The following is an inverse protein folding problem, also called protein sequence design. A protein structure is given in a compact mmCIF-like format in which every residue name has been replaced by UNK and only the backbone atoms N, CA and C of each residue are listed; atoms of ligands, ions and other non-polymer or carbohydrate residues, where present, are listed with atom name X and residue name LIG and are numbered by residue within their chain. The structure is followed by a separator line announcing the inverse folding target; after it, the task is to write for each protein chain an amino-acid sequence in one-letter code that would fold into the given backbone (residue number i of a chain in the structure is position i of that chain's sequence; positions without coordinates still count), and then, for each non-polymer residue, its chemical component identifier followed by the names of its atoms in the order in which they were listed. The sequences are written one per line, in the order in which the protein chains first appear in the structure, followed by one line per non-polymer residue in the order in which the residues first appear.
data_IF_045480261746
#
_entry.id   IF_045480261746
#
_cell.length_a   1.000
_cell.length_b   1.000
_cell.length_c   1.000
_cell.angle_alpha   90.00
_cell.angle_beta   90.00
_cell.angle_gamma   90.00
#
_symmetry.space_group_name_H-M   'P 1'
#
loop_
_entity.id
_entity.type
_entity.pdbx_description
1 polymer ?
#
# COMPACT_ATOMS: atom_id res chain seq x y z
N UNK A 1 -33.02 -37.60 -109.22
CA UNK A 1 -32.12 -38.40 -109.01
C UNK A 1 -33.44 -39.83 -109.29
N UNK A 2 -33.23 -40.93 -109.69
CA UNK A 2 -32.57 -41.58 -110.16
C UNK A 2 -32.27 -42.85 -108.84
N UNK A 3 -32.26 -43.76 -109.05
CA UNK A 3 -32.41 -45.12 -110.23
C UNK A 3 -32.38 -46.37 -108.67
N UNK A 4 -32.76 -47.39 -109.11
CA UNK A 4 -33.17 -48.42 -110.14
C UNK A 4 -33.39 -49.73 -109.77
N UNK A 5 -34.61 -50.50 -110.44
CA UNK A 5 -33.96 -51.12 -111.36
C UNK A 5 -33.88 -53.20 -110.73
N UNK A 6 -34.71 -53.47 -111.43
CA UNK A 6 -34.86 -54.89 -111.61
C UNK A 6 -35.77 -55.97 -111.62
N UNK A 7 -36.08 -55.66 -112.85
CA UNK A 7 -36.44 -56.89 -113.82
C UNK A 7 -35.61 -57.42 -114.51
N UNK A 8 -35.50 -59.03 -114.57
CA UNK A 8 -36.39 -59.65 -115.78
C UNK A 8 -36.54 -60.97 -115.65
N UNK A 9 -37.61 -62.25 -116.12
CA UNK A 9 -37.85 -62.53 -117.45
C UNK A 9 -39.51 -63.29 -117.30
N UNK A 10 -40.15 -63.14 -118.55
CA UNK A 10 -40.55 -63.10 -119.45
C UNK A 10 -40.31 -65.05 -119.59
N UNK A 11 -41.89 -64.99 -120.02
CA UNK A 11 -42.08 -66.01 -120.77
C UNK A 11 -43.97 -66.12 -121.08
N UNK A 12 -44.20 -64.95 -122.11
CA UNK A 12 -45.28 -65.28 -123.25
C UNK A 12 -44.54 -65.55 -124.46
N UNK A 13 -44.41 -65.39 -125.69
CA UNK A 13 -46.58 -65.13 -126.24
C UNK A 13 -46.95 -66.10 -127.36
N UNK A 14 -47.89 -66.25 -127.88
CA UNK A 14 -48.41 -66.79 -129.12
C UNK A 14 -50.02 -67.36 -128.66
N UNK A 15 -50.95 -67.58 -129.43
CA UNK A 15 -51.49 -66.49 -131.10
C UNK A 15 -52.96 -66.38 -130.81
N UNK A 16 -54.34 -65.55 -130.49
CA UNK A 16 -54.86 -64.86 -131.26
C UNK A 16 -55.32 -65.57 -133.01
N UNK A 17 -57.05 -65.09 -133.20
CA UNK A 17 -57.09 -65.17 -133.85
C UNK A 17 -58.03 -66.90 -134.90
N UNK A 18 -60.04 -65.80 -134.72
CA UNK A 18 -60.86 -65.96 -135.94
C UNK A 18 -61.13 -67.19 -136.33
N UNK A 19 -62.51 -67.62 -136.08
CA UNK A 19 -64.00 -67.20 -137.10
C UNK A 19 -63.73 -67.52 -138.61
N UNK A 20 -64.18 -69.10 -139.10
CA UNK A 20 -65.04 -68.43 -140.21
C UNK A 20 -65.60 -69.91 -140.37
N UNK A 21 -66.61 -70.51 -140.64
CA UNK A 21 -67.44 -70.98 -141.86
C UNK A 21 -66.98 -72.33 -142.78
N UNK A 22 -67.63 -73.56 -141.97
CA UNK A 22 -68.74 -73.67 -143.33
C UNK A 22 -68.23 -74.55 -144.70
N UNK A 23 -68.36 -75.96 -144.27
CA UNK A 23 -69.32 -76.97 -145.68
C UNK A 23 -69.41 -77.67 -145.34
N UNK A 24 -71.07 -77.76 -145.45
CA UNK A 24 -71.62 -78.24 -146.80
C UNK A 24 -70.95 -79.84 -147.04
N UNK A 25 -71.80 -80.87 -147.07
CA UNK A 25 -73.15 -81.15 -147.90
C UNK A 25 -73.38 -82.75 -147.96
N UNK A 26 -74.53 -83.03 -148.71
CA UNK A 26 -75.89 -83.53 -148.29
C UNK A 26 -76.14 -84.73 -148.66
N UNK A 27 -77.63 -85.42 -148.79
CA UNK A 27 -78.55 -86.15 -149.42
C UNK A 27 -78.35 -87.22 -149.04
N UNK A 28 -79.64 -88.17 -148.54
CA UNK A 28 -80.69 -88.34 -149.53
C UNK A 28 -81.48 -88.82 -148.93
N UNK A 29 -82.89 -87.96 -149.20
CA UNK A 29 -84.62 -88.15 -148.92
C UNK A 29 -84.51 -88.92 -150.45
N UNK A 30 -86.08 -89.17 -150.57
CA UNK A 30 -86.68 -89.64 -151.86
C UNK A 30 -86.02 -91.40 -152.50
N UNK A 31 -87.30 -91.93 -153.02
CA UNK A 31 -88.55 -92.03 -153.17
C UNK A 31 -89.16 -93.61 -153.42
N UNK A 32 -90.81 -93.66 -153.15
CA UNK A 32 -91.79 -94.40 -153.99
C UNK A 32 -91.27 -94.72 -155.69
N UNK A 33 -91.18 -96.18 -156.08
CA UNK A 33 -92.67 -96.42 -156.72
C UNK A 33 -92.25 -98.16 -157.45
N UNK A 34 -93.18 -99.12 -157.74
CA UNK A 34 -93.48 -99.99 -159.04
C UNK A 34 -92.94 -101.39 -158.88
N UNK A 35 -93.75 -102.16 -158.61
CA UNK A 35 -94.08 -103.35 -159.62
C UNK A 35 -93.24 -103.80 -160.15
N UNK A 36 -93.36 -105.02 -160.14
CA UNK A 36 -93.05 -106.08 -161.17
C UNK A 36 -93.90 -107.52 -160.94
N UNK A 37 -94.93 -107.76 -161.21
CA UNK A 37 -95.86 -108.72 -161.40
C UNK A 37 -94.84 -109.41 -162.85
N UNK A 38 -94.42 -110.85 -162.30
CA UNK A 38 -94.47 -111.63 -163.55
C UNK A 38 -94.26 -112.78 -163.20
N UNK A 39 -95.13 -113.97 -163.17
CA UNK A 39 -95.60 -114.81 -164.31
C UNK A 39 -94.88 -116.33 -163.98
N UNK A 40 -95.14 -117.57 -163.44
CA UNK A 40 -95.18 -118.63 -164.17
C UNK A 40 -96.37 -119.56 -163.35
N UNK A 41 -97.73 -119.44 -163.46
CA UNK A 41 -98.61 -120.38 -163.56
C UNK A 41 -98.89 -120.61 -164.82
N UNK A 42 -99.06 -122.00 -164.95
CA UNK A 42 -99.89 -122.84 -166.48
C UNK A 42 -99.00 -123.04 -167.57
N UNK A 43 -98.85 -124.14 -168.30
CA UNK A 43 -98.88 -125.29 -169.48
C UNK A 43 -99.26 -126.71 -168.63
N UNK A 44 -100.22 -127.19 -169.00
CA UNK A 44 -100.77 -128.49 -169.47
C UNK A 44 -99.42 -129.34 -169.44
N UNK A 45 -100.09 -131.02 -169.25
CA UNK A 45 -101.59 -131.42 -169.32
C UNK A 45 -101.17 -132.73 -168.91
N UNK A 46 -102.39 -133.30 -168.34
CA UNK A 46 -102.58 -135.05 -168.24
C UNK A 46 -101.65 -136.10 -168.16
N UNK A 47 -101.30 -136.54 -167.53
CA UNK A 47 -101.50 -138.12 -166.97
C UNK A 47 -100.40 -139.10 -166.54
N UNK A 48 -100.57 -138.88 -165.23
CA UNK A 48 -100.13 -139.78 -164.48
C UNK A 48 -100.75 -139.73 -162.76
N UNK A 49 -101.03 -139.95 -161.96
CA UNK A 49 -100.98 -139.77 -160.82
C UNK A 49 -100.15 -139.68 -159.50
N UNK A 50 -99.04 -139.90 -160.21
CA UNK A 50 -97.73 -139.79 -159.13
C UNK A 50 -97.03 -138.51 -158.55
N UNK A 51 -97.12 -137.32 -160.04
CA UNK A 51 -96.22 -136.55 -159.98
C UNK A 51 -97.27 -135.08 -159.25
N UNK A 52 -98.49 -135.23 -159.44
CA UNK A 52 -98.87 -133.93 -158.33
C UNK A 52 -98.51 -133.91 -156.84
N UNK A 53 -98.22 -135.47 -156.33
CA UNK A 53 -98.44 -135.38 -154.92
C UNK A 53 -97.16 -134.94 -154.65
N UNK A 54 -95.73 -135.06 -155.28
CA UNK A 54 -94.57 -134.55 -154.96
C UNK A 54 -94.22 -133.14 -155.04
N UNK A 55 -95.28 -132.69 -156.40
CA UNK A 55 -95.39 -131.02 -156.31
C UNK A 55 -96.01 -130.55 -154.90
N UNK A 56 -96.70 -131.09 -154.18
CA UNK A 56 -97.64 -130.47 -153.25
C UNK A 56 -96.25 -130.44 -151.97
N UNK A 57 -95.65 -131.38 -151.99
CA UNK A 57 -94.98 -131.59 -150.95
C UNK A 57 -93.79 -131.09 -150.80
N UNK A 58 -93.24 -130.48 -152.25
CA UNK A 58 -92.19 -129.86 -152.21
C UNK A 58 -92.40 -128.46 -151.62
N UNK A 59 -93.92 -127.92 -152.37
CA UNK A 59 -94.81 -126.25 -152.07
C UNK A 59 -94.88 -126.15 -150.31
N UNK A 60 -95.19 -127.30 -149.79
CA UNK A 60 -95.29 -127.28 -148.09
C UNK A 60 -93.96 -126.92 -147.68
N UNK A 61 -92.79 -127.80 -148.10
CA UNK A 61 -91.65 -127.72 -147.44
C UNK A 61 -91.01 -126.38 -147.89
N UNK A 62 -91.06 -125.44 -149.13
CA UNK A 62 -90.75 -123.86 -149.24
C UNK A 62 -91.59 -123.44 -148.47
N UNK A 63 -92.78 -123.48 -148.00
CA UNK A 63 -93.76 -122.61 -147.32
C UNK A 63 -93.18 -122.85 -145.77
N UNK A 64 -92.72 -123.94 -145.40
CA UNK A 64 -92.23 -124.13 -144.17
C UNK A 64 -90.85 -123.89 -143.71
N UNK A 65 -90.31 -123.79 -144.92
CA UNK A 65 -89.01 -123.38 -145.19
C UNK A 65 -88.67 -121.51 -144.88
N UNK A 66 -89.69 -120.77 -145.59
CA UNK A 66 -90.15 -119.33 -145.43
C UNK A 66 -90.78 -119.12 -143.95
N UNK A 67 -91.66 -119.53 -143.79
CA UNK A 67 -91.91 -119.67 -141.98
C UNK A 67 -91.11 -119.56 -141.00
N UNK A 68 -89.85 -121.08 -141.35
CA UNK A 68 -88.71 -120.64 -140.78
C UNK A 68 -87.89 -119.15 -140.75
N UNK A 69 -87.71 -119.45 -141.88
CA UNK A 69 -87.07 -117.93 -141.84
C UNK A 69 -87.55 -116.38 -141.17
N UNK A 70 -88.75 -116.83 -141.38
CA UNK A 70 -89.68 -115.15 -140.81
C UNK A 70 -89.58 -115.20 -139.52
N UNK A 71 -90.09 -116.40 -138.57
CA UNK A 71 -89.65 -116.97 -136.98
C UNK A 71 -88.28 -116.61 -136.89
N UNK A 72 -87.21 -116.74 -137.27
CA UNK A 72 -86.03 -116.82 -137.08
C UNK A 72 -85.38 -115.45 -137.08
N UNK A 73 -86.35 -114.66 -138.47
CA UNK A 73 -86.07 -112.87 -138.25
C UNK A 73 -86.26 -112.23 -137.36
N UNK A 74 -88.08 -112.62 -136.64
CA UNK A 74 -88.45 -112.07 -135.82
C UNK A 74 -87.57 -112.62 -134.39
N UNK A 75 -87.00 -113.59 -133.97
CA UNK A 75 -86.19 -114.07 -132.87
C UNK A 75 -85.14 -112.89 -132.89
N UNK A 76 -84.55 -112.70 -134.17
CA UNK A 76 -83.59 -112.03 -134.48
C UNK A 76 -83.69 -110.72 -134.30
N UNK A 77 -85.17 -110.24 -134.37
CA UNK A 77 -85.13 -108.75 -133.98
C UNK A 77 -85.84 -108.45 -132.90
N UNK A 78 -86.40 -109.49 -131.81
CA UNK A 78 -86.40 -109.65 -130.83
C UNK A 78 -85.73 -109.46 -129.69
N UNK A 79 -84.58 -110.82 -130.18
CA UNK A 79 -82.89 -110.36 -129.46
C UNK A 79 -82.77 -109.25 -129.64
N UNK A 80 -82.41 -108.53 -130.90
CA UNK A 80 -81.68 -107.35 -131.16
C UNK A 80 -82.45 -106.04 -130.26
N UNK A 81 -83.96 -106.21 -130.23
CA UNK A 81 -84.55 -105.37 -129.25
C UNK A 81 -84.35 -105.44 -127.84
N UNK A 82 -84.52 -106.75 -127.59
CA UNK A 82 -83.92 -107.44 -125.91
C UNK A 82 -82.54 -106.97 -125.60
N UNK A 83 -81.65 -107.44 -126.45
CA UNK A 83 -80.25 -106.80 -126.56
C UNK A 83 -79.75 -105.39 -126.40
N UNK A 84 -80.25 -104.41 -127.58
CA UNK A 84 -79.91 -102.93 -127.60
C UNK A 84 -80.91 -102.53 -126.41
N UNK A 85 -82.45 -102.98 -125.98
CA UNK A 85 -83.09 -102.31 -124.46
C UNK A 85 -82.41 -102.24 -123.24
N UNK A 86 -81.59 -103.78 -123.55
CA UNK A 86 -80.66 -104.02 -122.32
C UNK A 86 -79.24 -103.21 -122.11
N UNK A 87 -78.70 -103.18 -123.40
CA UNK A 87 -77.76 -101.87 -123.31
C UNK A 87 -77.91 -100.56 -123.60
N UNK A 88 -78.93 -100.06 -123.59
CA UNK A 88 -79.39 -99.01 -123.48
C UNK A 88 -79.91 -98.46 -121.83
N UNK A 89 -80.20 -99.65 -121.20
CA UNK A 89 -80.55 -99.37 -120.11
C UNK A 89 -79.08 -99.68 -119.13
N UNK A 90 -78.52 -100.62 -119.68
CA UNK A 90 -77.22 -100.22 -119.37
C UNK A 90 -76.04 -99.29 -119.05
N UNK A 91 -76.40 -98.47 -120.28
CA UNK A 91 -75.56 -97.04 -120.53
C UNK A 91 -76.42 -95.98 -120.38
N UNK A 92 -77.82 -96.22 -119.71
CA UNK A 92 -78.55 -95.16 -118.62
C UNK A 92 -78.27 -94.95 -117.64
N UNK A 93 -77.93 -96.66 -116.80
CA UNK A 93 -77.81 -97.17 -115.45
C UNK A 93 -76.15 -96.06 -115.27
N UNK A 94 -75.55 -96.72 -116.52
CA UNK A 94 -73.77 -96.29 -116.19
C UNK A 94 -73.51 -94.57 -115.96
N UNK A 95 -74.80 -93.96 -116.83
CA UNK A 95 -74.75 -92.74 -116.63
C UNK A 95 -75.06 -92.06 -115.53
N UNK A 96 -76.57 -92.38 -115.30
CA UNK A 96 -76.52 -92.12 -113.86
C UNK A 96 -75.39 -92.48 -112.83
N UNK A 97 -74.69 -93.58 -112.40
CA UNK A 97 -73.97 -93.94 -112.19
C UNK A 97 -72.80 -92.75 -111.79
N UNK A 98 -71.92 -92.49 -113.40
CA UNK A 98 -71.01 -91.51 -113.41
C UNK A 98 -71.66 -90.15 -113.04
N UNK A 99 -72.84 -89.66 -113.58
CA UNK A 99 -73.45 -88.81 -113.13
C UNK A 99 -73.50 -88.02 -111.55
N UNK A 100 -74.52 -89.35 -111.18
CA UNK A 100 -74.07 -89.38 -109.70
C UNK A 100 -72.80 -89.62 -108.77
N UNK A 101 -71.36 -89.64 -109.58
CA UNK A 101 -70.55 -89.74 -109.29
C UNK A 101 -69.51 -87.95 -109.27
N UNK A 102 -69.98 -87.64 -110.18
CA UNK A 102 -69.80 -86.34 -110.44
C UNK A 102 -70.45 -85.43 -109.59
N UNK A 103 -71.55 -85.68 -109.03
CA UNK A 103 -72.55 -84.67 -108.53
C UNK A 103 -71.91 -85.24 -106.98
N UNK A 104 -71.35 -86.48 -106.72
CA UNK A 104 -70.35 -86.67 -105.14
C UNK A 104 -69.40 -85.56 -105.70
N UNK A 105 -68.61 -86.23 -106.14
CA UNK A 105 -67.17 -85.14 -106.91
C UNK A 105 -67.62 -83.87 -106.24
N UNK A 106 -68.50 -83.23 -107.13
CA UNK A 106 -68.49 -81.76 -106.95
C UNK A 106 -68.92 -81.48 -105.83
N UNK A 107 -69.74 -81.89 -105.32
CA UNK A 107 -69.89 -81.80 -103.91
C UNK A 107 -68.58 -81.86 -102.82
N UNK A 108 -67.94 -82.93 -103.17
CA UNK A 108 -66.50 -82.88 -102.11
C UNK A 108 -65.81 -81.80 -102.44
N UNK A 109 -65.56 -81.30 -103.67
CA UNK A 109 -64.59 -79.72 -103.92
C UNK A 109 -65.60 -78.89 -103.89
N UNK A 110 -66.59 -78.89 -103.63
CA UNK A 110 -67.22 -77.42 -103.36
C UNK A 110 -67.07 -77.65 -101.63
N UNK A 111 -67.47 -78.37 -100.66
CA UNK A 111 -67.71 -78.67 -99.60
C UNK A 111 -65.81 -78.15 -99.16
N UNK A 112 -64.50 -79.26 -99.60
CA UNK A 112 -63.35 -79.06 -99.29
C UNK A 112 -62.88 -77.40 -99.96
N UNK A 113 -63.42 -76.87 -101.30
CA UNK A 113 -63.28 -75.77 -101.30
C UNK A 113 -63.93 -74.73 -100.40
N UNK A 114 -65.07 -74.68 -99.99
CA UNK A 114 -65.70 -74.47 -98.52
C UNK A 114 -65.17 -74.55 -97.20
N UNK A 115 -64.40 -75.51 -97.13
CA UNK A 115 -63.43 -75.60 -95.53
C UNK A 115 -61.91 -74.97 -96.27
N UNK A 116 -61.41 -75.20 -96.99
CA UNK A 116 -60.24 -74.11 -97.58
C UNK A 116 -60.15 -72.71 -96.91
N UNK A 117 -61.99 -72.55 -97.33
CA UNK A 117 -62.13 -70.80 -97.44
C UNK A 117 -62.04 -70.34 -96.25
N UNK A 118 -63.23 -71.20 -95.03
CA UNK A 118 -63.36 -71.14 -93.68
C UNK A 118 -61.37 -71.26 -93.19
N UNK A 119 -60.92 -72.20 -93.22
CA UNK A 119 -59.90 -72.06 -93.30
C UNK A 119 -58.72 -71.00 -92.85
N UNK A 120 -58.59 -70.60 -94.11
CA UNK A 120 -58.66 -69.52 -94.70
C UNK A 120 -58.50 -67.98 -93.94
N UNK A 121 -59.79 -67.55 -94.01
CA UNK A 121 -60.26 -66.73 -93.12
C UNK A 121 -59.75 -66.99 -91.49
N UNK A 122 -59.58 -67.61 -91.10
CA UNK A 122 -59.48 -68.29 -89.82
C UNK A 122 -57.96 -68.34 -89.50
N UNK A 123 -57.32 -68.72 -90.63
CA UNK A 123 -55.97 -68.48 -90.32
C UNK A 123 -55.52 -66.87 -90.78
N UNK A 124 -56.22 -66.03 -91.50
CA UNK A 124 -56.23 -64.42 -91.57
C UNK A 124 -56.62 -64.03 -89.94
N UNK A 125 -57.48 -64.18 -89.60
CA UNK A 125 -58.28 -63.91 -88.30
C UNK A 125 -56.88 -64.18 -87.02
N UNK A 126 -56.81 -65.41 -86.68
CA UNK A 126 -55.58 -65.44 -86.05
C UNK A 126 -54.10 -64.85 -86.26
N UNK A 127 -53.74 -64.48 -87.49
CA UNK A 127 -52.41 -63.54 -87.73
C UNK A 127 -52.55 -62.26 -87.50
N UNK A 128 -54.02 -61.91 -87.64
CA UNK A 128 -54.38 -60.13 -87.11
C UNK A 128 -54.11 -60.07 -85.48
N UNK A 129 -54.78 -60.77 -84.72
CA UNK A 129 -54.67 -61.30 -83.79
C UNK A 129 -53.39 -61.12 -82.99
N UNK A 130 -52.50 -62.63 -83.97
CA UNK A 130 -51.30 -62.42 -83.48
C UNK A 130 -50.74 -61.45 -83.61
N UNK A 131 -51.02 -60.19 -84.66
CA UNK A 131 -50.28 -59.15 -84.95
C UNK A 131 -50.81 -58.00 -83.79
N UNK A 132 -51.92 -58.33 -83.14
CA UNK A 132 -52.51 -57.16 -82.14
C UNK A 132 -51.75 -57.65 -80.80
N UNK A 133 -51.40 -58.80 -80.51
CA UNK A 133 -51.34 -58.93 -79.35
C UNK A 133 -49.39 -59.02 -79.26
N UNK A 134 -48.79 -58.83 -80.12
CA UNK A 134 -47.68 -58.74 -80.18
C UNK A 134 -47.16 -56.69 -80.06
N UNK A 135 -47.96 -56.56 -80.46
CA UNK A 135 -48.05 -55.24 -80.81
C UNK A 135 -48.50 -54.77 -79.03
N UNK A 136 -49.30 -55.10 -78.90
CA UNK A 136 -49.84 -54.94 -77.31
C UNK A 136 -48.29 -54.88 -76.30
N UNK A 137 -48.10 -56.54 -76.49
CA UNK A 137 -46.65 -56.89 -76.06
C UNK A 137 -45.90 -56.06 -76.05
N UNK A 138 -45.17 -55.39 -77.24
CA UNK A 138 -44.35 -53.95 -77.33
C UNK A 138 -44.60 -53.09 -77.16
N UNK A 139 -46.14 -52.73 -76.85
CA UNK A 139 -46.43 -51.58 -76.16
C UNK A 139 -46.38 -51.68 -73.72
N UNK A 140 -46.48 -53.02 -74.58
CA UNK A 140 -46.61 -53.69 -71.86
C UNK A 140 -45.00 -53.29 -72.19
N UNK A 141 -44.45 -53.76 -72.80
CA UNK A 141 -42.41 -53.78 -72.95
C UNK A 141 -42.09 -52.57 -72.97
N UNK A 142 -42.57 -51.41 -73.62
CA UNK A 142 -41.88 -50.40 -73.49
C UNK A 142 -42.49 -49.37 -72.39
N UNK A 143 -43.93 -49.71 -72.18
CA UNK A 143 -44.02 -49.08 -70.81
C UNK A 143 -43.55 -49.78 -69.50
N UNK A 144 -42.96 -51.32 -69.66
CA UNK A 144 -42.36 -51.67 -68.24
C UNK A 144 -40.82 -51.15 -68.19
N UNK A 145 -40.28 -50.85 -69.62
CA UNK A 145 -39.01 -49.71 -69.91
C UNK A 145 -39.36 -48.49 -69.39
N UNK A 146 -40.14 -47.73 -69.46
CA UNK A 146 -40.30 -46.39 -69.20
C UNK A 146 -40.72 -46.43 -67.38
N UNK A 147 -41.30 -47.21 -67.04
CA UNK A 147 -41.53 -47.72 -65.49
C UNK A 147 -40.50 -47.71 -64.77
N UNK A 148 -39.07 -48.63 -65.58
CA UNK A 148 -37.59 -49.05 -65.03
C UNK A 148 -37.05 -47.36 -64.83
N UNK A 149 -37.33 -46.93 -65.71
CA UNK A 149 -36.34 -45.43 -66.24
C UNK A 149 -37.08 -44.95 -64.98
N UNK A 150 -38.23 -44.13 -64.89
CA UNK A 150 -38.84 -43.37 -63.97
C UNK A 150 -38.66 -44.04 -62.98
N UNK A 151 -38.55 -45.03 -62.03
CA UNK A 151 -38.40 -45.56 -60.99
C UNK A 151 -37.28 -45.52 -61.04
N UNK A 152 -35.64 -45.41 -61.35
CA UNK A 152 -34.63 -45.46 -61.51
C UNK A 152 -34.32 -43.48 -61.51
N UNK A 153 -35.14 -42.68 -61.92
CA UNK A 153 -34.90 -41.10 -61.63
C UNK A 153 -35.64 -40.98 -60.36
N UNK A 154 -36.37 -41.50 -59.79
CA UNK A 154 -37.16 -41.20 -58.48
C UNK A 154 -36.11 -41.83 -57.38
N UNK A 155 -35.69 -42.98 -57.51
CA UNK A 155 -34.00 -43.07 -56.56
C UNK A 155 -33.30 -42.17 -56.73
N UNK A 156 -33.01 -41.82 -57.50
CA UNK A 156 -31.81 -40.78 -57.80
C UNK A 156 -32.64 -39.58 -57.04
N UNK A 157 -33.78 -39.36 -57.59
CA UNK A 157 -34.05 -37.89 -56.78
C UNK A 157 -34.06 -37.91 -55.15
N UNK A 158 -34.45 -39.37 -54.57
CA UNK A 158 -34.83 -39.71 -53.66
C UNK A 158 -33.42 -39.64 -52.66
N UNK A 159 -32.62 -40.53 -53.32
CA UNK A 159 -30.91 -40.07 -52.98
C UNK A 159 -30.01 -38.83 -53.37
N UNK A 160 -30.75 -38.02 -53.87
CA UNK A 160 -30.36 -36.39 -53.73
C UNK A 160 -30.95 -35.38 -52.49
N UNK A 161 -32.10 -35.90 -52.39
CA UNK A 161 -32.70 -35.42 -51.59
C UNK A 161 -32.42 -36.03 -50.05
N UNK A 162 -32.10 -37.11 -49.95
CA UNK A 162 -31.12 -37.52 -48.49
C UNK A 162 -29.65 -37.40 -48.54
N UNK A 163 -29.28 -37.08 -49.59
CA UNK A 163 -27.51 -36.21 -49.38
C UNK A 163 -27.82 -34.50 -49.17
N UNK A 164 -28.79 -33.83 -49.67
CA UNK A 164 -29.37 -32.72 -49.07
C UNK A 164 -29.72 -32.27 -47.92
N UNK A 165 -30.84 -33.54 -47.39
CA UNK A 165 -31.20 -33.85 -46.02
C UNK A 165 -30.17 -33.26 -44.92
N UNK A 166 -29.22 -34.83 -45.44
CA UNK A 166 -27.62 -34.63 -44.57
C UNK A 166 -26.91 -33.39 -44.55
N UNK A 167 -26.97 -32.51 -45.41
CA UNK A 167 -25.67 -31.71 -45.50
C UNK A 167 -26.54 -30.55 -44.78
N UNK A 168 -27.86 -30.35 -44.72
CA UNK A 168 -28.85 -29.34 -44.82
C UNK A 168 -28.78 -29.58 -42.86
N UNK A 169 -29.19 -30.83 -42.29
CA UNK A 169 -28.78 -31.62 -40.56
C UNK A 169 -27.35 -30.92 -40.43
N UNK A 170 -26.13 -31.54 -40.99
CA UNK A 170 -24.66 -30.86 -40.73
C UNK A 170 -24.69 -29.42 -40.66
N UNK A 171 -25.23 -28.63 -41.58
CA UNK A 171 -25.20 -27.02 -41.62
C UNK A 171 -25.92 -26.73 -40.16
N UNK A 172 -26.86 -27.52 -39.74
CA UNK A 172 -27.93 -27.03 -38.31
C UNK A 172 -26.81 -27.02 -37.44
N UNK A 173 -26.45 -28.63 -37.39
CA UNK A 173 -25.55 -28.80 -36.09
C UNK A 173 -23.91 -27.28 -36.10
N UNK A 174 -23.56 -26.98 -37.48
CA UNK A 174 -22.53 -26.13 -37.32
C UNK A 174 -22.77 -24.88 -36.88
N UNK A 175 -24.13 -24.33 -37.39
CA UNK A 175 -24.74 -23.31 -37.05
C UNK A 175 -25.00 -22.89 -35.23
N UNK A 176 -25.54 -24.32 -34.91
CA UNK A 176 -25.63 -24.84 -33.16
C UNK A 176 -24.39 -24.01 -32.78
N UNK A 177 -23.10 -25.01 -33.12
CA UNK A 177 -21.92 -24.75 -32.89
C UNK A 177 -21.53 -23.24 -32.85
N UNK A 178 -21.21 -22.46 -33.64
CA UNK A 178 -20.90 -21.31 -33.59
C UNK A 178 -21.80 -20.11 -32.90
N UNK A 179 -23.14 -20.65 -32.77
CA UNK A 179 -24.31 -19.93 -31.62
C UNK A 179 -23.40 -19.93 -30.35
N UNK A 180 -23.54 -21.45 -29.91
CA UNK A 180 -22.84 -21.83 -28.56
C UNK A 180 -21.29 -21.10 -28.92
N UNK A 181 -20.33 -20.50 -29.40
CA UNK A 181 -19.22 -20.47 -29.36
C UNK A 181 -18.97 -19.31 -29.19
N UNK A 182 -20.07 -18.49 -30.05
CA UNK A 182 -20.92 -16.64 -29.76
C UNK A 182 -21.36 -16.59 -28.42
N UNK A 183 -22.19 -17.91 -28.26
CA UNK A 183 -22.70 -17.49 -26.58
C UNK A 183 -21.31 -17.01 -25.70
N UNK A 184 -20.90 -18.50 -25.80
CA UNK A 184 -19.56 -18.55 -24.88
C UNK A 184 -18.46 -17.20 -24.66
N UNK A 185 -18.01 -16.96 -25.92
CA UNK A 185 -17.11 -15.75 -25.70
C UNK A 185 -18.08 -14.63 -25.29
N UNK A 186 -19.34 -14.49 -25.79
CA UNK A 186 -19.98 -13.28 -25.30
C UNK A 186 -20.01 -13.12 -23.60
N UNK A 187 -20.43 -14.87 -22.83
CA UNK A 187 -20.14 -14.96 -21.73
C UNK A 187 -18.67 -14.29 -21.19
N UNK A 188 -17.82 -14.72 -21.74
CA UNK A 188 -16.45 -14.47 -20.81
C UNK A 188 -16.18 -12.61 -21.01
N UNK A 189 -16.51 -12.32 -21.95
CA UNK A 189 -16.15 -11.08 -22.36
C UNK A 189 -16.89 -10.31 -20.81
N UNK A 190 -18.48 -10.73 -20.42
CA UNK A 190 -19.04 -10.45 -20.00
C UNK A 190 -18.65 -10.38 -18.61
N UNK A 191 -18.03 -11.69 -18.34
CA UNK A 191 -17.42 -11.54 -16.98
C UNK A 191 -15.61 -11.46 -16.97
N UNK A 192 -14.86 -10.97 -17.79
CA UNK A 192 -14.04 -9.63 -17.67
C UNK A 192 -13.82 -8.66 -17.80
N UNK A 193 -15.33 -7.92 -18.51
CA UNK A 193 -15.96 -6.79 -18.60
C UNK A 193 -15.77 -6.51 -16.48
N UNK A 194 -16.71 -7.42 -15.64
CA UNK A 194 -16.70 -7.31 -15.00
C UNK A 194 -15.78 -7.32 -13.81
N UNK A 195 -15.16 -8.32 -14.13
CA UNK A 195 -13.82 -8.60 -13.67
C UNK A 195 -13.09 -7.02 -13.44
N UNK A 196 -12.53 -6.24 -14.43
CA UNK A 196 -12.20 -5.17 -14.81
C UNK A 196 -12.96 -4.52 -14.32
N UNK A 197 -14.22 -3.89 -14.56
CA UNK A 197 -14.90 -2.70 -13.52
C UNK A 197 -14.64 -2.53 -11.85
N UNK A 198 -14.96 -4.53 -11.28
CA UNK A 198 -14.23 -4.60 -9.84
C UNK A 198 -13.13 -4.13 -9.61
N UNK A 199 -12.07 -4.58 -10.44
CA UNK A 199 -10.48 -4.38 -10.34
C UNK A 199 -10.52 -2.39 -10.17
N UNK A 200 -11.02 -1.76 -11.35
CA UNK A 200 -11.20 -0.25 -11.59
C UNK A 200 -11.83 0.51 -10.50
N UNK A 201 -13.10 0.09 -9.76
CA UNK A 201 -13.64 -0.16 -8.14
C UNK A 201 -12.63 -0.09 -7.02
N UNK A 202 -12.32 -0.89 -7.18
CA UNK A 202 -11.12 -1.49 -5.97
C UNK A 202 -10.09 -0.22 -5.59
N UNK A 203 -9.00 -0.04 -7.45
CA UNK A 203 -8.61 0.89 -7.36
C UNK A 203 -8.72 2.43 -7.34
N UNK A 204 -9.92 2.45 -7.51
CA UNK A 204 -10.49 4.01 -7.09
C UNK A 204 -10.60 4.37 -5.28
N UNK A 205 -11.34 2.93 -4.97
CA UNK A 205 -11.39 3.14 -3.55
C UNK A 205 -10.00 3.56 -2.64
N UNK A 206 -8.98 2.78 -3.70
CA UNK A 206 -7.39 2.56 -2.88
C UNK A 206 -6.48 4.01 -3.30
N UNK A 207 -7.09 4.71 -4.40
CA UNK A 207 -6.56 6.13 -4.22
C UNK A 207 -7.19 6.78 -3.54
N UNK A 208 -8.69 7.17 -3.55
CA UNK A 208 -9.55 7.42 -2.33
C UNK A 208 -8.72 7.43 -1.03
N UNK A 209 -8.67 6.37 -0.83
CA UNK A 209 -7.88 5.95 0.49
C UNK A 209 -6.41 6.77 0.95
N UNK A 210 -5.92 7.05 -0.49
CA UNK A 210 -4.59 7.21 -0.25
C UNK A 210 -4.80 8.59 -0.25
N UNK A 211 -5.56 9.64 -0.91
CA UNK A 211 -5.61 10.39 -1.12
C UNK A 211 -5.97 11.53 0.57
N UNK A 212 -7.06 10.56 1.18
CA UNK A 212 -7.44 10.97 2.29
C UNK A 212 -6.20 10.77 3.68
N UNK A 213 -5.67 9.50 3.77
CA UNK A 213 -4.26 9.28 4.15
C UNK A 213 -3.04 10.63 4.23
N UNK A 214 -2.82 10.94 2.70
CA UNK A 214 -2.28 12.34 2.55
C UNK A 214 -2.90 13.46 2.82
N UNK A 215 -4.13 13.79 3.06
CA UNK A 215 -4.53 14.65 3.65
C UNK A 215 -4.49 14.73 5.37
N UNK A 216 -4.68 13.44 5.74
CA UNK A 216 -3.88 13.38 7.36
C UNK A 216 -2.73 13.26 7.26
N UNK A 217 -1.45 13.22 6.68
CA UNK A 217 -0.57 13.33 6.97
C UNK A 217 0.10 14.65 6.76
N UNK A 218 -0.57 15.50 5.63
CA UNK A 218 -0.11 16.89 5.71
C UNK A 218 -0.68 18.07 6.48
N UNK A 219 -1.78 17.53 7.53
CA UNK A 219 -2.57 18.13 8.57
C UNK A 219 -1.72 17.61 9.83
N UNK A 220 -1.12 16.52 9.92
CA UNK A 220 -0.33 16.32 11.15
C UNK A 220 0.80 16.89 10.86
N UNK A 221 1.36 16.62 10.03
CA UNK A 221 2.78 17.86 9.59
C UNK A 221 2.58 19.03 9.55
N UNK A 222 1.75 20.04 9.38
CA UNK A 222 1.49 21.12 9.53
C UNK A 222 1.35 21.98 11.13
N UNK A 223 0.72 20.48 11.93
CA UNK A 223 0.40 20.20 13.35
C UNK A 223 1.91 20.39 14.19
N UNK A 224 2.98 19.48 13.57
CA UNK A 224 3.81 19.45 13.88
C UNK A 224 4.94 20.17 13.63
N UNK A 225 4.77 20.85 11.99
CA UNK A 225 5.64 22.59 12.87
C UNK A 225 4.94 23.69 12.99
N UNK A 226 3.78 23.52 13.55
CA UNK A 226 3.42 24.54 14.16
C UNK A 226 3.55 24.58 15.68
N UNK A 227 3.45 23.08 16.56
CA UNK A 227 4.24 22.64 17.04
C UNK A 227 5.84 22.96 17.11
N UNK A 228 6.53 23.03 16.86
CA UNK A 228 8.06 23.25 16.52
C UNK A 228 7.97 24.79 16.73
N UNK A 229 7.20 25.47 15.67
CA UNK A 229 7.61 26.84 15.97
C UNK A 229 6.78 27.46 17.13
N UNK A 230 6.14 26.88 17.87
CA UNK A 230 5.74 27.47 19.43
C UNK A 230 6.58 26.71 20.31
N UNK A 231 7.59 25.69 20.26
CA UNK A 231 8.60 25.13 20.98
C UNK A 231 9.61 26.59 20.80
N UNK A 232 9.88 26.75 19.49
CA UNK A 232 11.11 27.43 19.23
C UNK A 232 11.11 28.75 20.10
N UNK A 233 9.75 29.70 19.72
CA UNK A 233 9.34 30.65 19.98
C UNK A 233 9.81 30.41 21.97
N UNK A 234 9.08 29.26 22.17
CA UNK A 234 9.17 29.44 23.93
C UNK A 234 10.50 29.53 24.38
N UNK A 235 11.25 28.62 23.66
CA UNK A 235 12.57 28.10 23.90
C UNK A 235 13.58 30.05 23.33
N UNK A 236 12.98 31.02 22.32
CA UNK A 236 13.66 31.78 22.67
C UNK A 236 13.30 32.80 23.86
N UNK A 237 12.09 32.25 24.15
CA UNK A 237 11.63 33.61 25.23
C UNK A 237 12.32 33.37 26.63
N UNK A 238 12.09 31.72 26.73
CA UNK A 238 12.82 31.50 27.45
C UNK A 238 14.47 31.80 27.93
N UNK A 239 15.43 31.44 27.19
CA UNK A 239 16.48 32.07 26.68
C UNK A 239 16.81 33.98 26.75
N UNK A 240 15.58 34.46 26.30
CA UNK A 240 15.82 36.00 26.72
C UNK A 240 15.47 35.95 27.84
N UNK A 241 14.38 35.41 28.68
CA UNK A 241 14.03 36.07 30.14
C UNK A 241 15.46 34.96 31.30
N UNK A 242 16.17 34.32 30.80
CA UNK A 242 17.02 33.71 31.40
C UNK A 242 18.96 34.90 31.09
N UNK A 243 18.60 35.43 30.07
CA UNK A 243 19.39 36.51 29.47
C UNK A 243 19.24 37.86 30.69
N UNK A 244 18.07 37.87 30.61
CA UNK A 244 17.37 39.13 31.76
C UNK A 244 17.79 38.89 32.99
N UNK A 245 17.86 37.74 33.46
CA UNK A 245 17.65 37.41 34.64
C UNK A 245 19.23 37.72 34.92
N UNK A 246 20.04 36.60 34.46
CA UNK A 246 21.46 37.06 34.66
C UNK A 246 22.09 38.35 34.30
N UNK A 247 21.68 39.53 33.77
CA UNK A 247 22.27 40.51 33.19
C UNK A 247 21.80 41.35 34.45
N UNK A 248 20.21 40.99 35.20
CA UNK A 248 19.81 41.38 36.32
C UNK A 248 20.79 41.02 37.38
N UNK A 249 21.31 39.75 37.64
CA UNK A 249 21.85 38.96 38.73
C UNK A 249 23.34 39.72 38.81
N UNK A 250 24.00 40.07 37.33
CA UNK A 250 25.41 40.59 37.27
C UNK A 250 25.09 42.35 37.51
N UNK A 251 24.20 43.14 37.20
CA UNK A 251 23.92 44.16 37.89
C UNK A 251 23.84 44.33 39.40
N UNK A 252 23.17 43.68 39.88
CA UNK A 252 22.87 43.17 41.60
C UNK A 252 24.59 43.46 41.97
N UNK A 253 25.14 42.45 41.02
CA UNK A 253 26.69 42.06 41.36
C UNK A 253 27.27 43.09 41.76
N UNK A 254 27.26 43.40 40.91
CA UNK A 254 28.33 45.24 39.97
C UNK A 254 28.28 46.14 41.22
N UNK A 255 26.79 46.65 41.46
CA UNK A 255 26.25 47.25 42.35
C UNK A 255 26.76 46.70 44.03
N UNK A 256 26.87 45.97 44.17
CA UNK A 256 27.22 45.29 45.65
C UNK A 256 28.39 45.20 45.71
N UNK A 257 29.14 45.07 44.86
CA UNK A 257 30.61 45.22 44.65
C UNK A 257 31.36 46.46 44.80
N UNK A 258 30.59 47.46 44.16
CA UNK A 258 30.52 48.92 44.39
C UNK A 258 30.29 49.52 45.37
N UNK A 259 29.56 49.33 45.95
CA UNK A 259 28.62 49.61 47.47
C UNK A 259 30.14 48.66 48.52
N UNK A 260 30.42 47.33 48.10
CA UNK A 260 31.25 47.03 49.25
C UNK A 260 32.87 47.46 49.07
N UNK A 261 33.48 47.79 47.82
CA UNK A 261 34.46 49.18 47.64
C UNK A 261 34.41 50.52 48.54
N UNK A 262 32.45 51.53 48.54
CA UNK A 262 32.61 51.89 49.18
C UNK A 262 32.65 51.89 50.44
N UNK A 263 32.66 50.84 51.47
CA UNK A 263 32.40 50.42 52.35
C UNK A 263 34.14 50.10 52.91
N UNK A 264 34.98 49.58 51.77
CA UNK A 264 36.31 49.47 52.17
C UNK A 264 37.37 50.81 52.17
N UNK A 265 36.49 51.49 51.49
CA UNK A 265 37.31 52.96 51.41
C UNK A 265 37.06 54.06 53.05
N UNK A 266 35.80 53.43 53.05
CA UNK A 266 35.53 54.73 54.25
C UNK A 266 36.28 53.76 55.57
N UNK A 267 36.07 52.23 55.60
CA UNK A 267 36.58 51.46 56.48
C UNK A 267 38.27 52.40 56.47
N UNK A 268 38.75 51.95 55.27
CA UNK A 268 40.53 52.38 55.65
C UNK A 268 40.46 54.15 55.64
N UNK A 269 39.51 55.08 54.77
CA UNK A 269 39.25 56.40 55.73
C UNK A 269 39.28 56.49 57.29
N UNK A 270 38.11 55.70 57.67
CA UNK A 270 38.07 55.83 59.39
C UNK A 270 39.48 55.09 60.31
N UNK A 271 40.07 54.01 59.52
CA UNK A 271 41.71 53.55 60.54
C UNK A 271 42.26 54.79 60.13
N UNK A 272 42.62 55.20 59.16
CA UNK A 272 43.62 56.61 58.99
C UNK A 272 43.37 57.65 60.36
N UNK A 273 42.04 57.94 60.31
CA UNK A 273 41.49 58.88 61.39
C UNK A 273 42.24 58.57 62.31
N UNK A 274 41.54 56.95 62.85
CA UNK A 274 41.85 56.33 64.45
C UNK A 274 43.64 55.84 64.61
N UNK A 275 44.35 56.07 63.76
CA UNK A 275 45.87 56.19 63.33
C UNK A 275 45.95 57.64 63.94
N UNK A 276 45.59 58.44 62.97
CA UNK A 276 46.04 59.86 63.12
C UNK A 276 45.32 60.39 64.77
N UNK A 277 44.07 59.69 65.05
CA UNK A 277 43.78 60.66 66.89
C UNK A 277 44.70 59.30 67.79
N UNK A 278 45.44 58.14 67.49
CA UNK A 278 46.14 57.64 68.03
C UNK A 278 47.40 58.11 68.20
N UNK A 279 47.87 58.64 67.24
CA UNK A 279 49.24 59.61 67.16
C UNK A 279 48.41 60.92 67.88
N UNK A 280 47.86 61.64 67.95
CA UNK A 280 47.34 63.06 68.55
C UNK A 280 47.61 62.76 69.77
N UNK A 281 46.64 61.53 70.08
CA UNK A 281 46.68 60.92 71.74
C UNK A 281 48.06 60.67 72.34
N UNK A 282 49.09 60.20 72.18
CA UNK A 282 50.36 59.89 72.08
C UNK A 282 51.03 60.90 72.10
N UNK A 283 50.79 62.70 71.81
CA UNK A 283 51.64 63.20 71.51
C UNK A 283 50.93 64.30 72.52
N UNK A 284 49.42 64.33 73.06
CA UNK A 284 49.04 64.22 74.43
C UNK A 284 49.32 64.18 75.32
N UNK A 285 49.75 62.93 75.65
CA UNK A 285 50.25 61.95 76.44
C UNK A 285 52.03 62.47 77.11
N UNK A 286 52.39 62.51 75.70
CA UNK A 286 53.95 63.61 76.35
C UNK A 286 53.85 64.63 76.31
N UNK A 287 52.95 65.79 75.86
CA UNK A 287 52.86 66.63 76.37
C UNK A 287 51.87 66.95 77.93
N UNK A 288 51.03 66.16 78.05
CA UNK A 288 50.58 65.95 79.88
C UNK A 288 51.68 65.62 80.78
N UNK A 289 52.64 64.82 80.07
CA UNK A 289 53.58 64.33 80.70
C UNK A 289 55.04 65.54 81.40
N UNK A 290 55.13 66.16 79.99
CA UNK A 290 56.12 67.55 80.11
C UNK A 290 55.64 68.54 80.90
N UNK A 291 54.05 68.50 81.19
CA UNK A 291 53.55 69.72 81.96
C UNK A 291 53.64 69.10 83.19
N UNK A 292 53.34 67.70 83.76
CA UNK A 292 53.32 67.32 85.08
C UNK A 292 54.53 67.49 85.66
N UNK A 293 56.05 67.40 84.41
CA UNK A 293 57.30 67.37 84.69
C UNK A 293 57.73 69.13 85.40
N UNK A 294 57.06 70.00 84.68
CA UNK A 294 57.28 71.41 84.53
C UNK A 294 56.27 71.45 85.59
N UNK A 295 55.40 71.55 85.80
CA UNK A 295 54.85 71.63 87.00
C UNK A 295 55.34 71.05 88.18
N UNK A 296 55.78 69.90 88.70
CA UNK A 296 56.68 69.56 89.52
C UNK A 296 57.97 71.08 89.80
N UNK A 297 59.08 70.79 88.82
CA UNK A 297 60.30 72.27 88.51
C UNK A 297 59.16 73.16 89.23
N UNK A 298 58.15 74.14 88.90
CA UNK A 298 57.52 74.87 88.82
C UNK A 298 57.39 75.05 90.88
N UNK A 299 56.71 73.87 91.39
CA UNK A 299 56.44 73.57 92.63
C UNK A 299 58.20 73.63 92.95
N UNK A 300 58.87 73.09 92.68
CA UNK A 300 60.34 73.34 93.35
C UNK A 300 60.96 74.45 93.56
N UNK A 301 60.72 75.44 92.45
CA UNK A 301 61.18 76.38 92.49
C UNK A 301 60.09 77.54 93.28
N UNK A 302 59.00 77.70 93.19
CA UNK A 302 57.88 77.97 94.35
C UNK A 302 58.36 77.91 95.72
N UNK A 303 58.61 76.58 96.30
CA UNK A 303 59.48 76.04 97.11
C UNK A 303 60.45 76.70 97.70
N UNK A 304 61.87 76.91 96.52
CA UNK A 304 63.01 77.91 96.81
C UNK A 304 62.47 78.99 97.18
N UNK A 305 61.84 79.92 96.15
CA UNK A 305 61.49 81.08 96.25
C UNK A 305 60.82 81.19 97.92
N UNK A 306 60.07 80.64 98.32
CA UNK A 306 59.61 80.76 99.65
C UNK A 306 60.54 80.54 100.86
N UNK A 307 61.42 79.47 100.60
CA UNK A 307 62.84 79.20 101.36
C UNK A 307 63.74 80.62 101.20
N UNK A 308 64.10 80.77 99.71
CA UNK A 308 64.69 82.09 99.99
C UNK A 308 64.03 83.47 100.66
N UNK A 309 62.71 83.80 100.25
CA UNK A 309 62.18 84.63 101.27
C UNK A 309 62.52 85.01 102.26
N UNK A 310 62.14 83.11 103.39
CA UNK A 310 62.26 83.49 104.69
C UNK A 310 64.20 83.64 105.11
N UNK A 311 64.45 83.28 104.00
CA UNK A 311 65.75 83.34 104.67
C UNK A 311 66.41 85.19 104.17
N UNK A 312 65.75 85.50 103.81
CA UNK A 312 65.79 87.48 103.29
C UNK A 312 65.01 88.14 104.59
N UNK A 313 63.72 87.40 105.39
CA UNK A 313 63.01 87.99 105.83
C UNK A 313 63.66 87.72 107.74
N UNK A 314 64.51 86.48 108.00
CA UNK A 314 65.42 86.57 108.60
C UNK A 314 66.33 87.64 108.76
N UNK A 315 67.12 87.05 108.09
CA UNK A 315 68.58 88.38 107.53
C UNK A 315 68.11 89.79 107.97
N UNK A 316 66.87 90.57 107.59
CA UNK A 316 66.18 91.30 107.53
C UNK A 316 65.85 91.59 109.35
N UNK A 317 65.25 90.51 109.47
CA UNK A 317 65.33 90.89 111.04
C UNK A 317 66.20 90.64 112.21
N UNK A 318 67.25 89.76 111.52
CA UNK A 318 68.61 89.92 112.37
C UNK A 318 69.05 91.77 112.23
N UNK A 319 68.91 92.44 111.47
CA UNK A 319 69.80 93.42 111.29
C UNK A 319 68.75 94.49 111.24
N UNK A 320 67.55 94.44 111.80
CA UNK A 320 66.63 95.20 112.84
C UNK A 320 67.22 95.39 114.06
N UNK A 321 66.88 94.10 114.88
CA UNK A 321 67.60 93.86 116.16
C UNK A 321 69.29 94.39 116.87
N UNK A 322 69.97 94.47 115.91
CA UNK A 322 71.74 95.05 115.83
C UNK A 322 71.72 96.72 115.99
N UNK A 323 70.15 97.18 115.81
CA UNK A 323 70.47 98.83 115.62
C UNK A 323 70.17 99.60 116.41
N UNK A 324 69.12 99.03 117.45
CA UNK A 324 68.76 99.38 118.32
C UNK A 324 69.57 99.72 119.68
N UNK A 325 70.16 98.78 120.19
CA UNK A 325 71.45 98.73 121.38
C UNK A 325 71.90 100.13 121.25
N UNK A 326 72.54 100.76 120.53
CA UNK A 326 73.55 101.71 120.23
C UNK A 326 73.20 103.21 120.82
N UNK A 327 71.18 103.25 120.65
CA UNK A 327 71.05 104.00 120.88
C UNK A 327 70.77 104.65 122.42
N UNK A 328 71.02 103.51 123.25
CA UNK A 328 70.63 103.54 125.27
C UNK A 328 71.54 103.99 125.50
N UNK A 329 73.14 103.73 124.89
CA UNK A 329 74.73 103.86 125.93
C UNK A 329 74.80 105.36 125.93
N UNK A 330 74.64 106.29 124.71
CA UNK A 330 74.77 107.76 124.85
C UNK A 330 74.14 108.85 125.71
N UNK A 331 73.07 107.81 125.75
CA UNK A 331 71.97 108.95 126.78
C UNK A 331 72.53 109.25 128.23
N UNK A 332 73.00 107.42 128.52
CA UNK A 332 73.29 107.19 130.25
C UNK A 332 74.46 107.60 130.48
N UNK A 333 75.63 107.69 129.82
CA UNK A 333 76.78 108.32 129.66
C UNK A 333 76.87 110.09 130.01
N UNK A 334 75.21 110.30 129.03
CA UNK A 334 75.70 112.20 129.40
C UNK A 334 75.57 112.36 130.66
N UNK A 335 74.95 112.09 131.20
CA UNK A 335 74.18 112.02 132.52
C UNK A 335 74.47 112.21 133.68
N UNK A 336 75.98 110.84 133.78
CA UNK A 336 76.72 110.86 134.89
C UNK A 336 78.00 112.25 134.65
N UNK A 337 78.51 112.49 133.08
CA UNK A 337 79.44 113.12 133.43
C UNK A 337 78.95 115.04 133.96
N UNK A 338 77.56 115.17 133.75
CA UNK A 338 77.13 116.46 134.24
C UNK A 338 76.75 116.19 135.86
N UNK A 339 76.86 115.00 136.32
CA UNK A 339 76.67 115.02 138.09
C UNK A 339 78.09 114.97 138.23
N UNK A 340 79.04 114.74 137.85
CA UNK A 340 80.33 114.91 138.23
C UNK A 340 81.10 116.27 137.94
N UNK A 341 80.41 116.88 137.10
CA UNK A 341 81.16 118.51 137.06
C UNK A 341 80.72 119.31 138.33
N UNK A 342 79.25 119.71 138.74
CA UNK A 342 78.14 119.94 139.31
C UNK A 342 78.55 119.63 141.56
N UNK A 343 79.78 118.99 141.64
CA UNK A 343 80.09 118.21 142.91
C UNK A 343 80.96 119.73 143.92
N UNK A 344 80.39 119.92 144.33
CA UNK A 344 81.84 120.80 145.41
C UNK A 344 82.85 120.14 145.66
N UNK A 345 83.92 120.60 145.60
CA UNK A 345 85.63 120.48 146.03
C UNK A 345 86.00 119.53 147.15
N UNK A 346 84.96 119.53 148.03
CA UNK A 346 85.35 118.60 149.17
C UNK A 346 84.60 117.47 149.74
N UNK A 347 83.48 117.51 148.92
CA UNK A 347 82.98 116.01 149.47
C UNK A 347 83.58 114.75 148.29
N UNK A 348 83.59 113.77 149.19
CA UNK A 348 83.87 111.81 149.13
C UNK A 348 82.55 111.52 147.61
N UNK A 349 81.52 111.96 147.68
CA UNK A 349 81.10 111.42 146.28
C UNK A 349 81.45 111.80 145.32
N UNK A 350 82.03 112.73 144.83
CA UNK A 350 82.57 112.80 143.47
C UNK A 350 83.45 111.76 142.63
N UNK A 351 84.48 111.34 143.89
CA UNK A 351 85.03 109.86 143.52
C UNK A 351 84.27 109.00 143.32
N UNK A 352 83.28 108.45 143.72
CA UNK A 352 81.96 107.20 143.56
C UNK A 352 81.80 107.37 142.11
N UNK A 353 81.17 108.55 141.83
CA UNK A 353 80.76 108.91 140.69
C UNK A 353 81.62 109.04 139.31
N UNK A 354 82.95 109.33 139.67
CA UNK A 354 84.05 108.88 138.65
C UNK A 354 84.74 107.57 138.47
N UNK A 355 84.21 106.67 139.52
CA UNK A 355 85.06 105.47 139.45
C UNK A 355 83.44 104.42 138.48
N UNK A 356 82.26 105.05 138.80
CA UNK A 356 81.28 104.57 138.07
C UNK A 356 81.10 104.65 136.76
N UNK A 357 81.34 106.14 136.10
CA UNK A 357 81.79 106.29 134.79
C UNK A 357 83.19 105.91 134.24
N UNK A 358 84.20 105.50 135.37
CA UNK A 358 85.28 104.16 134.37
C UNK A 358 85.33 103.40 134.12
N UNK A 359 83.65 102.30 135.01
CA UNK A 359 83.36 101.21 134.98
C UNK A 359 82.61 100.85 133.53
N UNK A 360 81.33 102.47 133.43
CA UNK A 360 80.86 101.87 132.30
C UNK A 360 81.52 102.57 130.88
N UNK A 361 82.69 103.59 131.01
CA UNK A 361 83.01 103.78 130.04
C UNK A 361 84.37 102.74 129.41
N UNK A 362 84.30 101.37 130.73
CA UNK A 362 85.48 100.72 130.47
C UNK A 362 86.48 101.44 130.35
N UNK A 363 87.37 102.14 131.22
CA UNK A 363 88.45 102.81 131.57
C UNK A 363 89.46 101.78 131.76
N UNK A 364 91.11 101.92 130.56
CA UNK A 364 91.56 100.61 130.99
C UNK A 364 92.70 101.71 132.13
N UNK A 365 93.37 100.96 133.33
CA UNK A 365 94.04 101.29 134.14
C UNK A 365 94.94 102.48 134.19
N UNK A 366 95.78 103.01 132.78
CA UNK A 366 96.07 103.64 132.70
C UNK A 366 95.51 104.90 133.11
N UNK A 367 94.18 105.04 132.69
CA UNK A 367 93.45 106.42 132.53
C UNK A 367 92.72 106.62 133.74
N UNK A 368 92.86 105.53 135.14
CA UNK A 368 92.46 105.71 135.83
C UNK A 368 93.07 106.22 136.86
N UNK A 369 94.65 105.74 136.85
CA UNK A 369 96.01 106.32 137.45
C UNK A 369 95.92 107.97 137.68
N UNK A 370 95.48 108.51 136.02
CA UNK A 370 95.59 109.46 135.39
C UNK A 370 94.42 110.63 136.45
N UNK A 371 93.41 110.11 136.54
CA UNK A 371 92.43 110.30 137.50
C UNK A 371 92.77 110.74 138.81
N UNK A 372 93.58 109.94 139.18
CA UNK A 372 94.22 110.25 140.66
C UNK A 372 93.78 109.43 141.76
N UNK A 373 93.13 108.21 140.92
CA UNK A 373 92.40 106.88 141.86
C UNK A 373 93.24 106.02 142.65
N UNK A 374 94.43 105.85 142.34
CA UNK A 374 95.78 104.85 142.23
C UNK A 374 96.90 105.59 142.83
N UNK A 375 97.25 105.32 143.78
CA UNK A 375 99.23 105.27 144.50
C UNK A 375 100.13 103.90 143.84
N UNK A 376 101.16 103.97 143.77
CA UNK A 376 101.84 103.09 143.55
C UNK A 376 101.67 101.67 144.44
N UNK A 377 102.55 100.66 143.98
CA UNK A 377 103.32 100.11 143.89
C UNK A 377 102.67 98.31 142.94
N UNK A 378 103.76 97.46 142.13
CA UNK A 378 104.00 96.46 141.83
C UNK A 378 103.09 95.91 140.53
N UNK A 379 104.09 95.49 139.76
CA UNK A 379 103.72 94.76 138.28
C UNK A 379 104.64 93.42 138.28
N UNK A 380 103.26 92.37 138.04
CA UNK A 380 104.32 90.90 137.50
C UNK A 380 102.90 90.21 135.77
N UNK A 381 103.99 89.85 135.32
CA UNK A 381 103.79 88.92 134.40
C UNK A 381 102.33 88.44 134.47
N UNK A 382 101.74 87.62 133.46
CA UNK A 382 102.11 87.14 132.00
C UNK A 382 101.36 85.54 131.71
N UNK A 383 101.29 85.37 130.61
CA UNK A 383 100.84 83.72 130.11
C UNK A 383 99.52 82.91 130.12
N UNK A 384 98.98 82.26 129.25
CA UNK A 384 98.93 82.15 127.60
C UNK A 384 98.09 81.20 127.05
N UNK A 385 97.35 81.15 126.15
CA UNK A 385 97.72 81.10 124.65
C UNK A 385 97.91 78.94 124.57
N UNK A 386 96.70 78.57 124.08
CA UNK A 386 96.89 77.52 123.24
C UNK A 386 95.62 76.76 123.29
N UNK A 387 94.36 76.43 122.18
CA UNK A 387 94.34 76.20 120.59
C UNK A 387 93.23 75.59 120.25
N UNK A 388 92.92 76.71 118.82
CA UNK A 388 92.82 75.37 117.30
C UNK A 388 92.05 74.93 117.17
N UNK A 389 90.69 74.71 116.14
CA UNK A 389 90.78 74.98 115.57
C UNK A 389 91.07 73.94 114.21
N UNK A 390 90.65 73.53 112.92
CA UNK A 390 89.11 73.48 112.18
C UNK A 390 89.66 72.71 111.08
N UNK A 391 88.44 72.57 110.63
CA UNK A 391 87.84 71.71 109.06
C UNK A 391 87.96 71.03 108.54
N UNK A 392 87.42 70.42 107.43
CA UNK A 392 86.81 70.28 106.10
C UNK A 392 86.62 68.90 105.80
N UNK A 393 85.56 68.88 105.13
CA UNK A 393 85.21 67.98 103.72
C UNK A 393 85.13 66.26 103.76
N UNK A 394 83.79 66.38 102.74
CA UNK A 394 83.45 64.84 102.08
C UNK A 394 84.67 63.63 101.52
N UNK A 395 83.64 62.50 101.23
CA UNK A 395 82.95 62.01 99.90
C UNK A 395 82.51 60.85 100.20
N UNK A 396 80.90 60.62 99.39
CA UNK A 396 80.51 59.37 98.16
C UNK A 396 80.86 57.96 98.50
N UNK A 397 79.39 57.08 98.68
CA UNK A 397 79.47 56.51 97.58
C UNK A 397 78.71 55.15 97.87
N UNK A 398 77.65 54.68 96.59
CA UNK A 398 77.52 53.24 96.24
C UNK A 398 76.12 52.71 97.29
N UNK A 399 74.95 52.31 96.01
CA UNK A 399 74.70 51.14 95.40
C UNK A 399 73.87 50.13 96.28
N UNK A 400 72.61 49.70 96.22
CA UNK A 400 71.89 48.88 94.73
C UNK A 400 71.01 47.88 95.21
N UNK A 401 70.04 48.57 94.54
CA UNK A 401 68.88 46.64 94.66
C UNK A 401 68.56 46.45 96.61
N UNK A 402 67.20 46.17 96.58
CA UNK A 402 66.11 44.89 95.62
C UNK A 402 65.16 44.92 96.23
N UNK A 403 64.00 43.69 95.22
CA UNK A 403 63.20 42.66 95.71
C UNK A 403 61.62 43.42 96.49
N UNK A 404 60.12 43.31 95.75
CA UNK A 404 59.71 42.39 95.59
C UNK A 404 58.35 41.71 96.51
N UNK A 405 57.51 41.40 96.27
CA UNK A 405 56.25 41.08 95.55
C UNK A 405 55.07 41.38 95.90
N UNK A 406 54.18 41.69 95.13
CA UNK A 406 52.87 41.43 95.13
C UNK A 406 52.36 40.25 94.82
N UNK A 407 51.01 39.52 95.61
CA UNK A 407 50.16 38.82 95.51
C UNK A 407 49.38 38.32 94.17
N UNK A 408 48.55 38.35 93.24
CA UNK A 408 47.63 38.40 92.79
C UNK A 408 47.71 36.88 91.79
N UNK A 409 46.96 35.67 92.14
CA UNK A 409 46.73 34.27 91.29
C UNK A 409 45.50 33.63 91.96
N UNK A 410 44.36 34.46 91.88
CA UNK A 410 43.30 33.78 92.06
C UNK A 410 42.06 34.48 91.29
N UNK A 411 42.33 34.74 89.95
CA UNK A 411 41.24 35.48 88.63
C UNK A 411 41.08 34.19 86.97
N UNK A 412 42.48 34.30 87.08
CA UNK A 412 42.62 33.93 85.58
C UNK A 412 42.35 32.03 85.53
N UNK A 413 42.43 31.62 86.31
CA UNK A 413 42.24 30.09 87.12
C UNK A 413 40.87 29.51 86.39
N UNK A 414 39.89 30.51 87.34
CA UNK A 414 38.51 30.51 87.36
C UNK A 414 37.61 30.36 85.58
N UNK A 415 38.65 31.57 85.39
CA UNK A 415 38.11 32.25 83.75
C UNK A 415 38.40 31.12 82.71
N UNK A 416 39.51 30.17 83.04
CA UNK A 416 40.27 28.79 82.09
C UNK A 416 38.79 27.77 82.46
N UNK A 417 38.07 27.59 83.03
CA UNK A 417 37.74 26.65 83.49
C UNK A 417 35.95 27.30 82.87
N UNK A 418 35.60 27.57 82.86
CA UNK A 418 34.39 28.75 82.36
C UNK A 418 34.99 28.47 80.76
N UNK A 419 35.65 28.86 80.24
CA UNK A 419 35.99 28.87 78.73
C UNK A 419 35.75 27.08 78.16
N UNK A 420 36.85 26.54 78.92
CA UNK A 420 36.35 25.23 78.76
C UNK A 420 35.14 24.07 78.68
N UNK A 421 34.33 24.80 79.47
CA UNK A 421 33.05 24.22 80.15
C UNK A 421 31.88 24.41 79.04
N UNK A 422 31.89 26.08 78.57
CA UNK A 422 31.14 26.62 77.79
C UNK A 422 31.37 26.01 76.51
N UNK A 423 32.84 25.51 75.84
CA UNK A 423 32.82 24.72 74.68
C UNK A 423 32.57 23.37 74.63
N UNK A 424 32.66 22.49 75.47
CA UNK A 424 32.14 21.13 75.60
C UNK A 424 30.78 21.31 75.09
N UNK A 425 30.08 22.48 76.18
CA UNK A 425 28.50 22.31 76.19
C UNK A 425 27.98 22.38 74.60
N UNK A 426 28.92 23.36 73.61
CA UNK A 426 28.22 23.36 72.18
C UNK A 426 28.70 22.54 71.39
N UNK A 427 29.21 21.31 71.74
CA UNK A 427 29.33 20.00 70.68
C UNK A 427 28.78 18.81 71.10
N UNK A 428 27.97 18.57 71.45
CA UNK A 428 27.03 17.32 72.34
C UNK A 428 25.76 17.41 71.64
N UNK A 429 25.19 17.37 70.42
CA UNK A 429 24.22 16.67 69.99
C UNK A 429 23.41 16.85 69.18
N UNK A 430 23.24 15.82 67.67
CA UNK A 430 22.16 15.68 66.50
C UNK A 430 20.86 15.52 67.23
N UNK A 431 19.94 15.70 66.21
CA UNK A 431 18.68 14.84 65.47
C UNK A 431 17.19 14.88 66.36
N UNK A 432 16.20 14.87 65.13
CA UNK A 432 15.30 14.56 64.99
C UNK A 432 13.85 14.95 65.29
N UNK A 433 12.94 14.43 64.25
CA UNK A 433 11.24 14.63 64.11
C UNK A 433 10.55 15.81 64.59
N UNK A 434 9.48 16.24 63.87
CA UNK A 434 9.00 15.62 62.85
C UNK A 434 7.61 16.35 62.64
N UNK A 435 6.74 16.10 61.72
CA UNK A 435 5.26 16.45 61.10
C UNK A 435 4.14 17.72 60.75
N UNK A 436 3.56 18.19 60.04
CA UNK A 436 2.78 17.25 58.82
C UNK A 436 1.41 18.42 58.16
N UNK A 437 1.37 18.33 57.00
CA UNK A 437 0.37 18.68 56.60
C UNK A 437 0.62 19.37 54.85
N UNK A 438 -0.45 19.09 54.06
CA UNK A 438 -1.62 17.89 53.56
C UNK A 438 -1.81 17.99 52.00
N UNK A 439 -1.44 16.95 51.33
CA UNK A 439 -2.22 16.85 49.67
C UNK A 439 -3.00 18.03 48.78
N UNK A 440 -2.84 17.10 47.57
CA UNK A 440 -2.67 16.30 46.76
C UNK A 440 -2.07 16.11 45.68
N UNK A 441 -1.99 14.93 45.12
CA UNK A 441 -1.06 14.78 43.54
C UNK A 441 -2.26 13.72 42.91
N UNK A 442 -2.64 14.47 41.88
CA UNK A 442 -3.08 13.11 40.24
C UNK A 442 -1.73 12.77 39.94
N UNK A 443 -1.93 11.57 39.82
CA UNK A 443 -2.82 10.47 39.00
C UNK A 443 -2.04 10.85 37.21
N UNK A 444 -1.22 9.74 36.78
CA UNK A 444 -0.92 9.67 35.37
C UNK A 444 0.76 9.49 34.63
N UNK A 445 1.24 8.46 34.78
CA UNK A 445 2.70 8.13 34.78
C UNK A 445 2.72 6.63 35.01
N UNK A 446 1.80 6.20 33.68
CA UNK A 446 2.39 4.77 33.04
C UNK A 446 3.71 4.90 32.26
N UNK A 447 4.52 3.83 33.16
CA UNK A 447 6.07 3.81 31.99
C UNK A 447 5.41 2.72 30.58
N UNK A 448 5.84 3.31 29.08
CA UNK A 448 5.95 3.01 28.17
C UNK A 448 6.48 1.41 28.10
N UNK A 449 5.99 0.51 28.11
CA UNK A 449 6.37 -0.72 27.81
C UNK A 449 6.54 -1.24 26.52
N UNK A 450 7.94 -1.65 26.69
CA UNK A 450 8.45 -1.56 24.72
C UNK A 450 8.30 -3.24 24.27
N UNK A 451 7.71 -4.21 25.50
CA UNK A 451 7.48 -5.40 24.81
C UNK A 451 5.78 -5.39 24.44
N UNK A 452 4.87 -4.84 24.23
CA UNK A 452 3.77 -4.46 23.75
C UNK A 452 4.11 -4.61 22.28
N UNK A 453 5.32 -3.56 21.57
CA UNK A 453 4.89 -3.77 19.90
C UNK A 453 5.77 -4.82 19.03
N UNK A 454 6.21 -5.64 20.26
CA UNK A 454 6.96 -7.11 19.33
C UNK A 454 5.89 -8.38 18.85
N UNK A 455 4.58 -7.89 20.34
CA UNK A 455 3.21 -8.76 20.25
C UNK A 455 2.36 -8.53 19.18
N UNK A 456 2.98 -7.12 18.35
CA UNK A 456 1.63 -6.64 17.42
C UNK A 456 2.61 -7.10 16.10
N UNK A 457 4.07 -6.68 15.79
CA UNK A 457 4.55 -7.62 14.62
C UNK A 457 4.23 -8.50 14.32
N UNK A 458 4.40 -10.15 15.66
CA UNK A 458 3.70 -11.53 15.58
C UNK A 458 1.94 -11.08 15.02
N UNK A 459 1.37 -11.26 15.52
CA UNK A 459 -0.05 -10.70 15.14
C UNK A 459 -0.43 -10.82 13.48
N UNK A 460 0.05 -10.08 12.95
CA UNK A 460 0.08 -9.51 11.55
C UNK A 460 1.20 -10.48 10.60
N UNK A 461 1.71 -11.50 11.17
CA UNK A 461 2.45 -12.67 10.52
C UNK A 461 1.46 -14.31 10.41
N UNK A 462 0.61 -14.00 11.09
CA UNK A 462 -0.11 -15.31 11.25
C UNK A 462 -1.75 -15.26 10.73
N UNK A 463 -1.48 -14.74 9.97
CA UNK A 463 -2.96 -14.43 9.46
C UNK A 463 -2.94 -15.38 7.63
N UNK A 464 -3.83 -16.67 7.81
CA UNK A 464 -3.77 -17.78 6.95
C UNK A 464 -4.54 -17.28 6.11
N UNK A 465 -3.49 -17.21 4.63
CA UNK A 465 -3.91 -17.15 3.54
C UNK A 465 -4.46 -18.22 2.74
N UNK A 466 -5.83 -18.36 2.91
CA UNK A 466 -6.64 -19.21 2.37
C UNK A 466 -7.76 -18.38 1.45
N UNK A 467 -7.56 -18.51 0.04
CA UNK A 467 -7.81 -18.19 -1.53
C UNK A 467 -7.14 -18.54 -2.23
N UNK A 468 -7.16 -19.85 -2.74
CA UNK A 468 -6.51 -19.97 -4.24
C UNK A 468 -7.73 -21.21 -4.73
#
# INVERSE_FOLDING_TARGET
MKEGMLDPEETEPSSSLTRDESDDKPTQVMPFESDETQQKLAHMDLHDPESFREEMERLQEERDAFEEQYNTLLSKVSHMRTTLGERLQQDAEELDRREQQIERLTLQVGELEAQSATLQSELVLAHEESKSLTMDIEKLRSAQANAKDESLEIHRLESKCRDLQQTLDTQRVDIERWENACMEERSLKNELQQRLQRAEDTLHDAEERNAELNRIFMQEKQAARQMQQALEELQESQDRDLQRSVGDLQHQLDSAESELEKYKLHVHDMDAKMEEATEAKGKCDKLEHEVKEKNLLIGKLRHEAVILNEHLTSALTRLRKTSSEDQVDRRLMTNLMLQFLTAPRADTKRFEILRLIASVLQWDDAEREKAGLQRQSDRSLGYGFLGLGGLVSSPRKSMQASTSNANDESVSNLFVEFLLSEVERGKEKPGDEARSSSTPAADGGKAFDLHSLEQLDRAERDAPSDLS
#
